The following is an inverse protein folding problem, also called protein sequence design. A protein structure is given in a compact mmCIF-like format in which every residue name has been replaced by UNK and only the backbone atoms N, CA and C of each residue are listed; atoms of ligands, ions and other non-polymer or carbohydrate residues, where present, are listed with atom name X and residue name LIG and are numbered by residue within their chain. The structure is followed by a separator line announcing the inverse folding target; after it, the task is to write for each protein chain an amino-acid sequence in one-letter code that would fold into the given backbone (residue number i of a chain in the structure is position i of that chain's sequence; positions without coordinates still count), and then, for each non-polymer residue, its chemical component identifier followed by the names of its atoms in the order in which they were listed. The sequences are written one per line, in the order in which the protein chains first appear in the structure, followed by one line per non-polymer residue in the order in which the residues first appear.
data_IF_843462648585
#
_entry.id   IF_843462648585
#
_cell.length_a   1.000
_cell.length_b   1.000
_cell.length_c   1.000
_cell.angle_alpha   90.00
_cell.angle_beta   90.00
_cell.angle_gamma   90.00
#
_symmetry.space_group_name_H-M   'P 1'
#
loop_
_entity.id
_entity.type
_entity.pdbx_description
1 polymer ?
#
# COMPACT_ATOMS: atom_id res chain seq x y z
N UNK A 1 -12.05 1.28 2.65
CA UNK A 1 -11.47 0.70 1.45
C UNK A 1 -12.38 -0.59 0.98
N UNK A 2 -12.60 -1.26 -0.42
CA UNK A 2 -13.34 -1.65 -1.45
C UNK A 2 -12.00 -2.72 -1.93
N UNK A 3 -12.25 -4.06 -1.25
CA UNK A 3 -11.55 -5.16 -2.11
C UNK A 3 -11.70 -4.89 -3.30
N UNK A 4 -10.70 -5.38 -4.58
CA UNK A 4 -11.34 -5.34 -5.77
C UNK A 4 -10.99 -6.76 -6.38
N UNK A 5 -10.11 -7.46 -5.86
CA UNK A 5 -9.64 -9.22 -6.12
C UNK A 5 -8.59 -9.12 -7.04
N UNK A 6 -8.42 -9.98 -7.91
CA UNK A 6 -7.86 -9.82 -9.00
C UNK A 6 -6.54 -11.44 -8.99
N UNK A 7 -5.96 -11.37 -9.57
CA UNK A 7 -4.77 -12.40 -10.48
C UNK A 7 -2.97 -11.41 -9.66
N UNK A 8 -2.22 -12.57 -9.54
CA UNK A 8 -0.95 -12.13 -8.86
C UNK A 8 -0.44 -10.68 -9.46
N UNK A 9 -0.41 -10.23 -10.70
CA UNK A 9 -0.32 -9.38 -11.30
C UNK A 9 -0.69 -7.87 -10.28
N UNK A 10 -2.24 -7.94 -9.80
CA UNK A 10 -2.89 -7.14 -9.63
C UNK A 10 -2.12 -7.16 -7.89
N UNK A 11 -2.10 -8.27 -7.55
CA UNK A 11 -1.56 -8.11 -5.85
C UNK A 11 0.08 -7.77 -5.89
N UNK A 12 0.81 -7.69 -7.14
CA UNK A 12 2.04 -7.47 -7.07
C UNK A 12 2.31 -5.35 -6.92
N UNK A 13 0.68 -5.38 -7.21
CA UNK A 13 0.86 -3.62 -7.52
C UNK A 13 0.28 -2.94 -6.06
N UNK A 14 -1.08 -4.10 -5.54
CA UNK A 14 -2.08 -3.33 -4.16
C UNK A 14 -2.17 -4.51 -3.29
N UNK A 15 -2.47 -3.91 -2.76
CA UNK A 15 -3.38 -5.14 -1.27
C UNK A 15 -4.76 -5.43 -2.03
N UNK A 16 -5.08 -6.35 -3.11
CA UNK A 16 -6.45 -6.11 -3.37
C UNK A 16 -7.43 -6.55 -2.78
N UNK A 17 -7.02 -7.60 -1.62
CA UNK A 17 -8.49 -8.16 -0.80
C UNK A 17 -7.99 -7.79 0.51
N UNK A 18 -8.92 -8.66 1.56
CA UNK A 18 -8.51 -8.08 3.11
C UNK A 18 -8.30 -9.18 3.74
N UNK A 19 -7.26 -9.33 4.87
CA UNK A 19 -7.60 -10.68 5.63
C UNK A 19 -8.27 -11.41 6.11
N UNK A 20 -9.60 -10.89 6.22
CA UNK A 20 -10.87 -12.24 6.56
C UNK A 20 -11.18 -12.19 5.10
N UNK A 21 -10.72 -13.55 4.62
CA UNK A 21 -10.61 -13.82 3.05
C UNK A 21 -10.50 -15.73 3.44
N UNK A 22 -11.20 -16.55 2.66
CA UNK A 22 -11.34 -18.05 2.46
C UNK A 22 -10.26 -18.36 1.19
N UNK A 23 -9.74 -19.70 1.75
CA UNK A 23 -8.84 -19.90 0.58
C UNK A 23 -8.79 -21.42 1.03
N UNK A 24 -8.66 -22.56 0.59
CA UNK A 24 -8.10 -23.80 0.57
C UNK A 24 -6.71 -24.41 1.46
N UNK A 25 -7.43 -24.95 2.64
CA UNK A 25 -6.20 -25.65 3.05
C UNK A 25 -5.29 -25.85 2.29
N UNK A 26 -4.52 -26.58 1.39
CA UNK A 26 -3.90 -27.50 0.41
C UNK A 26 -2.88 -26.18 0.61
N UNK A 27 -3.77 -24.79 -0.24
CA UNK A 27 -2.93 -23.70 -0.92
C UNK A 27 -2.29 -22.69 -0.03
N UNK A 28 -2.91 -23.22 1.19
CA UNK A 28 -2.62 -22.54 2.86
C UNK A 28 -0.81 -23.58 2.53
N UNK A 29 -0.95 -24.58 3.12
CA UNK A 29 0.11 -25.43 3.47
C UNK A 29 1.24 -25.09 2.68
N UNK A 30 0.75 -25.23 0.81
CA UNK A 30 1.80 -25.13 -0.11
C UNK A 30 2.16 -23.93 -0.31
N UNK A 31 1.92 -22.62 0.65
CA UNK A 31 2.17 -21.30 0.72
C UNK A 31 3.14 -21.61 1.73
N UNK A 32 2.91 -22.33 2.92
CA UNK A 32 3.77 -22.53 4.11
C UNK A 32 2.84 -21.45 4.84
N UNK A 33 1.89 -21.22 5.35
CA UNK A 33 1.04 -20.33 6.08
C UNK A 33 1.30 -18.82 5.95
N UNK A 34 1.22 -17.86 6.89
CA UNK A 34 1.66 -16.67 7.19
C UNK A 34 3.25 -16.51 7.12
N UNK A 35 3.43 -15.59 6.28
CA UNK A 35 5.42 -14.66 7.10
C UNK A 35 5.21 -14.46 8.52
N UNK A 36 6.17 -15.24 9.72
CA UNK A 36 5.90 -14.70 11.05
C UNK A 36 7.20 -13.16 11.41
N UNK A 37 8.12 -13.17 9.73
CA UNK A 37 8.70 -11.92 10.43
C UNK A 37 7.99 -11.06 9.74
N UNK A 38 6.51 -10.51 9.51
CA UNK A 38 5.91 -10.09 9.08
C UNK A 38 4.17 -9.22 10.35
N UNK A 39 5.27 -9.54 11.50
CA UNK A 39 4.34 -9.14 12.73
C UNK A 39 3.50 -7.71 12.93
N UNK A 40 4.56 -7.27 12.03
CA UNK A 40 3.54 -5.32 12.20
C UNK A 40 3.13 -4.79 11.12
N UNK A 41 2.74 -5.86 10.29
CA UNK A 41 1.25 -5.53 9.50
C UNK A 41 1.47 -6.04 7.79
N UNK A 42 1.00 -6.14 6.58
CA UNK A 42 0.60 -6.14 5.22
C UNK A 42 1.21 -7.77 5.33
N UNK A 43 1.23 -8.76 6.19
CA UNK A 43 1.43 -10.20 6.11
C UNK A 43 -0.02 -10.92 5.66
N UNK A 44 -0.81 -10.07 5.47
CA UNK A 44 -1.91 -10.79 4.40
C UNK A 44 -1.91 -10.28 3.19
N UNK A 45 -0.99 -9.45 2.49
CA UNK A 45 -0.74 -9.06 1.47
C UNK A 45 0.56 -10.38 0.50
N UNK A 46 1.62 -10.23 1.77
CA UNK A 46 2.03 -11.05 0.81
C UNK A 46 1.80 -12.48 1.33
N UNK A 47 1.56 -12.81 2.43
CA UNK A 47 0.64 -13.86 1.90
C UNK A 47 -0.63 -14.40 0.59
N UNK A 48 -1.02 -13.10 0.23
CA UNK A 48 -1.85 -13.68 -0.88
C UNK A 48 -0.69 -13.47 -2.47
N UNK A 49 0.30 -13.04 -2.09
CA UNK A 49 0.91 -13.28 -3.19
C UNK A 49 1.81 -14.11 -3.29
N UNK A 50 1.68 -14.87 -2.43
CA UNK A 50 2.36 -16.46 -2.37
C UNK A 50 0.93 -17.76 -2.58
N UNK A 51 -0.27 -17.16 -2.64
CA UNK A 51 -1.17 -18.05 -2.85
C UNK A 51 -1.82 -17.92 -4.63
N UNK A 52 -1.10 -16.69 -5.30
CA UNK A 52 -1.62 -16.41 -6.31
C UNK A 52 -0.38 -16.41 -7.26
N UNK A 53 0.78 -16.62 -6.57
CA UNK A 53 1.88 -16.42 -7.64
C UNK A 53 1.73 -18.13 -8.70
N UNK A 54 1.60 -18.95 -8.41
CA UNK A 54 1.05 -20.14 -9.39
C UNK A 54 -0.16 -20.26 -10.49
N UNK A 55 -0.55 -19.19 -10.44
CA UNK A 55 -2.12 -18.63 -10.80
C UNK A 55 -3.44 -18.91 -10.21
N UNK A 56 -4.35 -18.52 -10.33
CA UNK A 56 -5.66 -18.29 -9.57
C UNK A 56 -6.08 -16.86 -9.54
N UNK A 57 -7.32 -16.71 -8.64
CA UNK A 57 -8.25 -15.48 -8.89
C UNK A 57 -8.65 -15.10 -7.36
N UNK A 58 -7.82 -14.28 -7.21
CA UNK A 58 -9.28 -13.65 -6.03
C UNK A 58 -10.42 -13.15 -6.27
N UNK A 59 -11.28 -13.98 -6.08
CA UNK A 59 -12.64 -13.51 -5.83
C UNK A 59 -13.17 -12.57 -4.83
N UNK A 60 -14.14 -11.29 -4.96
CA UNK A 60 -14.42 -10.50 -3.95
C UNK A 60 -16.44 -11.14 -3.93
N UNK A 61 -16.69 -11.53 -2.98
CA UNK A 61 -17.98 -11.49 -2.54
C UNK A 61 -18.77 -10.12 -2.83
N UNK A 62 -19.09 -10.04 -3.53
CA UNK A 62 -19.70 -8.33 -3.69
C UNK A 62 -21.54 -7.99 -2.39
N UNK A 63 -21.35 -8.44 -1.38
CA UNK A 63 -21.91 -8.23 -0.70
C UNK A 63 -21.11 -7.96 0.69
N UNK A 64 -22.13 -6.77 1.89
CA UNK A 64 -21.46 -6.35 2.84
C UNK A 64 -21.43 -7.43 4.31
N UNK A 65 -20.43 -8.44 3.63
CA UNK A 65 -20.31 -9.47 4.85
C UNK A 65 -19.84 -9.30 6.17
N UNK A 66 -19.13 -8.00 5.89
CA UNK A 66 -18.14 -7.68 7.49
C UNK A 66 -17.96 -6.41 7.76
N UNK A 67 -18.17 -6.23 8.80
CA UNK A 67 -17.78 -4.54 9.51
C UNK A 67 -16.68 -4.40 10.11
N UNK A 68 -15.96 -3.05 8.93
CA UNK A 68 -14.68 -3.23 9.51
C UNK A 68 -14.41 -2.00 10.51
N UNK A 69 -14.32 -2.17 12.36
CA UNK A 69 -14.03 -1.67 13.09
C UNK A 69 -12.77 -0.48 12.79
N UNK A 70 -12.82 0.63 12.68
CA UNK A 70 -11.77 1.57 12.87
C UNK A 70 -11.54 2.12 14.17
N UNK A 71 -9.81 2.06 14.21
CA UNK A 71 -8.87 2.86 15.60
C UNK A 71 -8.43 3.38 15.55
N UNK A 72 -7.80 4.39 16.10
CA UNK A 72 -6.62 5.19 15.93
C UNK A 72 -5.34 4.78 16.05
N UNK A 73 -5.03 3.91 17.33
CA UNK A 73 -4.24 2.95 17.06
C UNK A 73 -4.17 1.62 16.60
N UNK A 74 -4.66 1.13 15.61
CA UNK A 74 -5.12 0.22 14.81
C UNK A 74 -3.80 -0.39 14.34
N UNK A 75 -3.17 -1.80 14.08
CA UNK A 75 -2.17 -2.47 13.36
C UNK A 75 -2.08 -1.69 12.01
N UNK A 76 -3.27 -1.40 11.26
CA UNK A 76 -2.81 -0.74 10.23
C UNK A 76 -2.24 0.63 10.41
N UNK A 77 -3.05 1.26 11.31
CA UNK A 77 -2.06 2.69 11.54
C UNK A 77 -0.67 2.35 11.66
N UNK A 78 -0.43 1.35 12.55
CA UNK A 78 0.86 1.05 12.94
C UNK A 78 1.95 0.86 11.69
N UNK A 79 1.41 -0.16 10.71
CA UNK A 79 2.13 -0.54 9.84
C UNK A 79 2.19 0.37 8.48
N UNK A 80 1.06 1.96 8.67
CA UNK A 80 1.41 2.60 7.92
C UNK A 80 2.48 3.53 8.01
N UNK A 81 2.96 3.29 9.53
CA UNK A 81 4.54 4.51 9.42
C UNK A 81 5.57 4.00 9.57
N UNK A 82 5.47 2.81 9.31
CA UNK A 82 6.74 1.88 8.45
C UNK A 82 6.38 1.34 7.07
N UNK A 83 5.44 1.59 6.49
CA UNK A 83 5.31 0.89 5.30
C UNK A 83 6.16 0.93 3.89
N UNK A 84 6.91 1.84 4.13
CA UNK A 84 8.49 2.00 2.88
C UNK A 84 9.18 0.60 3.44
N UNK A 85 9.53 0.19 4.61
CA UNK A 85 9.87 -0.66 5.18
C UNK A 85 9.22 -2.35 5.00
N UNK A 86 8.39 -1.86 4.99
CA UNK A 86 6.98 -3.34 5.08
C UNK A 86 7.37 -3.79 3.28
N UNK A 87 6.81 -2.70 2.73
CA UNK A 87 6.99 -2.61 0.81
C UNK A 87 8.03 -3.25 0.95
N UNK A 88 9.23 -2.59 1.15
CA UNK A 88 10.64 -3.16 0.70
C UNK A 88 11.32 -4.51 0.76
N UNK A 89 10.52 -4.94 2.01
CA UNK A 89 11.00 -6.60 2.33
C UNK A 89 9.67 -7.20 1.54
N UNK A 90 8.81 -6.86 1.37
CA UNK A 90 7.68 -7.82 -0.14
C UNK A 90 8.50 -8.03 -1.49
N UNK A 91 8.68 -6.36 -1.84
CA UNK A 91 9.78 -6.64 -3.48
C UNK A 91 10.86 -7.18 -3.50
N UNK A 92 11.77 -7.32 -2.21
CA UNK A 92 12.98 -7.95 -2.22
C UNK A 92 12.57 -9.34 -2.05
N UNK A 93 11.81 -10.23 -1.31
CA UNK A 93 11.38 -11.32 -0.80
C UNK A 93 10.75 -12.21 -2.25
N UNK A 94 9.76 -11.56 -3.20
CA UNK A 94 9.28 -11.55 -3.81
C UNK A 94 10.07 -11.20 -6.04
N UNK A 95 11.40 -10.88 -5.36
CA UNK A 95 12.18 -9.74 -6.36
C UNK A 95 11.91 -10.56 -7.93
N UNK A 96 11.77 -11.80 -8.08
CA UNK A 96 11.79 -12.74 -9.11
C UNK A 96 10.32 -12.36 -10.12
N UNK A 97 9.31 -12.80 -9.03
CA UNK A 97 7.97 -12.13 -9.59
C UNK A 97 8.15 -10.67 -9.90
N UNK A 98 8.51 -9.70 -9.26
CA UNK A 98 8.58 -8.80 -9.91
C UNK A 98 9.24 -8.44 -11.07
N UNK A 99 10.63 -8.87 -11.08
CA UNK A 99 11.19 -9.11 -12.94
C UNK A 99 9.88 -9.55 -13.77
N UNK A 100 9.60 -10.79 -13.53
CA UNK A 100 8.21 -11.17 -14.81
C UNK A 100 7.31 -10.45 -14.83
N UNK A 101 6.89 -9.28 -13.93
CA UNK A 101 5.92 -8.65 -14.25
C UNK A 101 6.67 -7.18 -13.97
N UNK A 102 7.24 -6.65 -14.64
CA UNK A 102 8.39 -5.66 -14.50
C UNK A 102 7.91 -4.29 -15.36
N UNK A 103 6.90 -4.67 -16.15
CA UNK A 103 6.22 -3.48 -17.12
C UNK A 103 5.34 -2.88 -16.34
N UNK A 104 4.22 -4.32 -15.50
CA UNK A 104 2.82 -3.59 -15.22
C UNK A 104 3.57 -2.84 -13.64
N UNK A 105 4.48 -3.44 -12.74
CA UNK A 105 4.71 -2.71 -11.91
C UNK A 105 5.56 -1.56 -12.55
N UNK A 106 6.75 -1.09 -12.71
CA UNK A 106 7.11 -0.15 -13.16
C UNK A 106 6.15 0.99 -13.79
N UNK A 107 5.10 0.39 -14.52
CA UNK A 107 3.69 1.32 -14.66
C UNK A 107 3.29 2.07 -13.77
N UNK A 108 3.14 1.15 -13.12
CA UNK A 108 2.40 1.47 -11.46
C UNK A 108 2.86 2.97 -10.93
N UNK A 109 4.25 2.38 -10.32
CA UNK A 109 4.89 3.26 -9.59
C UNK A 109 5.76 4.55 -10.16
N UNK A 110 5.76 4.62 -11.82
CA UNK A 110 5.15 6.15 -12.32
C UNK A 110 4.30 6.55 -12.26
N UNK A 111 3.08 6.23 -12.75
CA UNK A 111 1.74 6.28 -12.66
C UNK A 111 1.45 6.47 -11.23
N UNK A 112 1.63 6.22 -10.21
CA UNK A 112 1.73 7.21 -8.54
C UNK A 112 2.96 8.21 -8.11
N UNK A 113 3.98 8.09 -9.07
CA UNK A 113 4.54 9.59 -8.39
C UNK A 113 4.29 10.37 -9.54
N UNK A 114 3.73 10.29 -10.86
CA UNK A 114 3.00 11.66 -11.68
C UNK A 114 1.75 12.08 -10.67
N UNK A 115 1.14 10.83 -10.34
CA UNK A 115 -0.66 11.59 -9.19
C UNK A 115 0.15 12.50 -8.29
N UNK A 116 1.29 11.99 -7.47
CA UNK A 116 1.77 12.41 -5.83
C UNK A 116 2.21 13.97 -6.67
N UNK A 117 3.11 14.16 -7.51
CA UNK A 117 3.34 15.49 -7.94
C UNK A 117 2.49 16.31 -8.20
N UNK A 118 1.26 15.94 -9.10
CA UNK A 118 -0.02 16.82 -9.85
C UNK A 118 -0.45 17.10 -8.73
N UNK A 119 -0.60 16.20 -7.34
CA UNK A 119 -1.15 17.07 -6.07
C UNK A 119 -0.67 17.92 -5.65
N UNK A 120 0.42 17.85 -5.35
CA UNK A 120 1.43 18.53 -4.88
C UNK A 120 1.70 19.78 -5.50
N UNK A 121 1.42 20.07 -6.93
CA UNK A 121 1.10 21.16 -7.65
C UNK A 121 -0.18 22.17 -7.40
N UNK A 122 -1.36 20.80 -7.16
CA UNK A 122 -2.81 21.07 -7.21
C UNK A 122 -2.72 21.57 -5.61
N UNK A 123 -2.21 21.24 -4.81
CA UNK A 123 -2.20 22.10 -3.34
C UNK A 123 -1.64 23.13 -3.40
N UNK A 124 -0.15 23.16 -3.68
CA UNK A 124 0.30 24.45 -3.78
C UNK A 124 -0.04 25.56 -4.35
N UNK A 125 -1.19 25.23 -5.36
CA UNK A 125 -1.92 26.35 -5.56
C UNK A 125 -2.98 26.57 -5.17
N UNK A 126 -3.22 26.14 -3.99
CA UNK A 126 -4.83 26.12 -3.59
C UNK A 126 -4.79 27.75 -2.36
N UNK A 127 -6.04 28.12 -2.62
CA UNK A 127 -5.73 29.78 -2.29
C UNK A 127 -5.35 29.65 -0.72
N UNK A 128 -6.22 28.36 0.10
CA UNK A 128 -5.29 28.63 1.64
C UNK A 128 -3.37 28.02 1.96
N UNK A 129 -2.97 27.90 0.81
CA UNK A 129 -1.75 27.57 0.76
C UNK A 129 -0.93 28.99 0.42
N UNK A 130 -1.54 29.51 -0.31
CA UNK A 130 -1.01 30.83 -1.05
C UNK A 130 -1.24 31.76 0.34
N UNK A 131 -1.76 31.90 0.77
CA UNK A 131 -2.57 32.80 1.81
C UNK A 131 -1.48 32.61 3.53
N UNK A 132 -1.64 30.95 3.73
CA UNK A 132 -0.78 31.02 4.63
C UNK A 132 0.61 30.90 4.31
N UNK A 133 1.08 31.20 3.30
CA UNK A 133 2.72 31.58 2.80
C UNK A 133 2.98 32.88 2.93
N UNK A 134 1.84 33.48 2.56
CA UNK A 134 1.89 35.09 2.59
C UNK A 134 2.00 35.23 4.28
N UNK A 135 1.11 34.89 4.58
CA UNK A 135 1.24 35.14 6.41
C UNK A 135 2.48 34.77 7.29
N UNK A 136 2.63 33.84 6.87
CA UNK A 136 4.28 33.41 7.49
C UNK A 136 5.04 33.50 6.61
N UNK A 137 5.45 34.36 5.59
CA UNK A 137 7.08 34.55 5.18
C UNK A 137 7.43 35.41 5.77
N UNK A 138 7.06 36.45 6.49
CA UNK A 138 7.61 37.58 7.55
C UNK A 138 8.49 36.73 8.28
N UNK A 139 8.06 35.75 9.09
CA UNK A 139 8.50 35.35 10.58
C UNK A 139 9.52 34.01 9.91
N UNK A 140 9.45 34.01 8.62
CA UNK A 140 10.64 32.64 8.18
C UNK A 140 12.11 33.81 7.96
N UNK A 141 11.53 35.03 7.15
CA UNK A 141 12.43 35.42 7.06
C UNK A 141 13.28 35.96 8.15
N UNK A 142 12.64 36.60 9.46
CA UNK A 142 13.06 36.45 10.78
C UNK A 142 13.82 35.59 11.02
N UNK A 143 13.17 34.03 11.08
CA UNK A 143 13.93 33.18 11.52
C UNK A 143 15.56 32.79 10.75
N UNK A 144 15.57 33.17 9.95
CA UNK A 144 16.56 32.64 8.80
C UNK A 144 17.63 34.37 8.64
N UNK A 145 17.34 35.36 10.04
CA UNK A 145 18.39 36.01 10.40
C UNK A 145 19.15 35.47 11.60
N UNK A 146 19.01 34.89 12.49
CA UNK A 146 19.26 34.18 13.52
C UNK A 146 20.16 32.96 13.71
N UNK A 147 19.85 32.84 12.18
CA UNK A 147 20.90 31.21 11.73
C UNK A 147 22.71 31.85 11.53
#
# INVERSE_FOLDING_TARGET
FKPIGGTIADFLINNCAIGNAMFKKLDWQIANGYDENMRQGFEDWEFFIRLLKNGGVAEVIQEPLFNYRKRIDSTTSKANRIKYDLLKYIYLKHKDLYKDHFEVFINHLLNRIEREELEKIKNTQRLEFKIGNTILQPFRWLKSLFK
#
